data_IF_344381686186
#
_entry.id   IF_344381686186
#
_cell.length_a   1.000
_cell.length_b   1.000
_cell.length_c   1.000
_cell.angle_alpha   90.00
_cell.angle_beta   90.00
_cell.angle_gamma   90.00
#
_symmetry.space_group_name_H-M   'P 1'
#
loop_
_entity.id
_entity.type
_entity.pdbx_description
1 polymer ?
#
# COMPACT_ATOMS: atom_id res chain seq x y z
N UNK A 1 -11.09 22.00 -4.15
CA UNK A 1 -9.40 21.81 -3.46
C UNK A 1 -9.29 20.21 -2.81
N UNK A 2 -9.68 20.30 -1.57
CA UNK A 2 -9.41 19.32 -1.19
C UNK A 2 -9.67 17.71 -1.84
N UNK A 3 -10.67 17.83 -2.39
CA UNK A 3 -11.29 16.80 -3.40
C UNK A 3 -10.47 16.41 -4.64
N UNK A 4 -10.28 17.72 -4.53
CA UNK A 4 -9.47 17.57 -6.56
C UNK A 4 -8.02 17.15 -5.76
N UNK A 5 -7.70 17.55 -5.13
CA UNK A 5 -6.05 16.84 -4.57
C UNK A 5 -6.12 15.54 -4.28
N UNK A 6 -7.18 15.07 -3.48
CA UNK A 6 -7.36 13.52 -2.91
C UNK A 6 -7.38 12.77 -4.82
N UNK A 7 -8.55 13.23 -5.35
CA UNK A 7 -8.31 12.97 -6.76
C UNK A 7 -7.51 12.55 -7.75
N UNK A 8 -6.56 13.14 -7.90
CA UNK A 8 -5.33 13.95 -8.57
C UNK A 8 -4.44 12.75 -7.83
N UNK A 9 -4.33 12.67 -6.54
CA UNK A 9 -3.15 11.59 -5.71
C UNK A 9 -3.64 10.20 -5.86
N UNK A 10 -4.73 10.05 -6.12
CA UNK A 10 -5.05 8.31 -6.58
C UNK A 10 -4.93 7.96 -7.91
N UNK A 11 -4.50 8.69 -8.72
CA UNK A 11 -4.32 8.70 -10.28
C UNK A 11 -6.35 8.40 -10.49
N UNK A 12 -6.40 7.31 -11.70
CA UNK A 12 -7.86 7.40 -12.44
C UNK A 12 -8.60 6.73 -11.50
N UNK A 13 -9.63 7.15 -10.91
CA UNK A 13 -10.97 6.59 -10.80
C UNK A 13 -10.87 4.66 -11.03
N UNK A 14 -11.02 4.25 -12.17
CA UNK A 14 -11.19 3.10 -13.29
C UNK A 14 -9.89 2.31 -12.61
N UNK A 15 -8.85 2.65 -12.69
CA UNK A 15 -7.62 1.83 -12.59
C UNK A 15 -7.61 1.90 -10.48
N UNK A 16 -7.77 2.78 -10.00
CA UNK A 16 -8.06 2.66 -8.29
C UNK A 16 -9.33 1.77 -7.92
N UNK A 17 -10.04 1.67 -8.68
CA UNK A 17 -11.41 0.73 -8.45
C UNK A 17 -10.82 -0.64 -8.60
N UNK A 18 -10.63 -1.06 -9.78
CA UNK A 18 -10.23 -1.89 -10.75
C UNK A 18 -9.00 -2.70 -9.65
N UNK A 19 -7.90 -2.16 -9.16
CA UNK A 19 -6.61 -2.44 -8.76
C UNK A 19 -7.24 -3.08 -7.25
N UNK A 20 -8.47 -3.10 -6.87
CA UNK A 20 -9.71 -3.96 -5.57
C UNK A 20 -9.91 -4.82 -5.60
N UNK A 21 -9.93 -5.43 -7.48
CA UNK A 21 -10.68 -6.69 -7.52
C UNK A 21 -10.08 -7.96 -6.92
N UNK A 22 -8.92 -7.87 -7.06
CA UNK A 22 -8.23 -9.15 -6.94
C UNK A 22 -8.12 -9.22 -5.40
N UNK A 23 -7.67 -8.37 -4.70
CA UNK A 23 -7.72 -8.14 -3.02
C UNK A 23 -9.23 -8.68 -2.29
N UNK A 24 -10.27 -8.36 -3.22
CA UNK A 24 -11.91 -8.10 -2.90
C UNK A 24 -11.99 -9.55 -2.55
N UNK A 25 -11.72 -10.56 -4.20
CA UNK A 25 -12.06 -11.88 -4.71
C UNK A 25 -11.30 -12.85 -3.26
N UNK A 26 -10.12 -12.33 -3.23
CA UNK A 26 -9.62 -13.38 -1.90
C UNK A 26 -10.58 -13.02 -0.50
N UNK A 27 -10.59 -11.93 -0.48
CA UNK A 27 -11.56 -11.55 1.02
C UNK A 27 -13.06 -12.60 0.62
N UNK A 28 -13.79 -12.60 -0.68
CA UNK A 28 -14.45 -13.67 -1.06
C UNK A 28 -14.28 -15.00 -0.48
N UNK A 29 -12.87 -15.38 -0.65
CA UNK A 29 -12.58 -16.74 -1.04
C UNK A 29 -12.35 -17.00 0.92
N UNK A 30 -12.11 -16.44 1.72
CA UNK A 30 -11.91 -16.05 3.03
C UNK A 30 -13.39 -16.66 3.58
N UNK A 31 -14.33 -15.61 3.05
CA UNK A 31 -15.87 -15.84 3.37
C UNK A 31 -16.32 -17.05 3.38
N UNK A 32 -15.64 -18.18 2.57
CA UNK A 32 -16.15 -19.28 1.95
C UNK A 32 -16.48 -19.76 0.61
N UNK A 33 -16.86 -18.46 -0.16
CA UNK A 33 -16.94 -18.81 -1.71
C UNK A 33 -15.32 -19.48 -2.33
N UNK A 34 -15.46 -20.91 -2.04
CA UNK A 34 -13.99 -21.48 -2.76
C UNK A 34 -13.71 -21.20 -4.13
N UNK A 35 -14.55 -21.60 -4.64
CA UNK A 35 -13.86 -21.12 -5.95
C UNK A 35 -13.83 -19.97 -6.63
N UNK A 36 -13.13 -19.99 -7.30
CA UNK A 36 -11.79 -18.57 -7.32
C UNK A 36 -12.81 -17.59 -8.48
N UNK A 37 -12.74 -18.41 -9.34
CA UNK A 37 -13.77 -18.28 -10.31
C UNK A 37 -15.23 -17.66 -10.51
N UNK A 38 -16.03 -18.26 -9.41
CA UNK A 38 -16.95 -17.30 -8.79
C UNK A 38 -16.76 -16.28 -7.72
N UNK A 39 -15.89 -16.10 -7.31
CA UNK A 39 -15.73 -15.45 -6.32
C UNK A 39 -14.76 -14.09 -7.31
N UNK A 40 -14.32 -14.16 -8.55
CA UNK A 40 -14.22 -12.93 -9.52
C UNK A 40 -14.96 -12.86 -9.97
N UNK A 41 -16.13 -13.79 -10.42
CA UNK A 41 -17.57 -13.08 -11.33
C UNK A 41 -18.43 -12.11 -9.88
N UNK A 42 -18.46 -12.43 -9.27
CA UNK A 42 -19.22 -11.27 -7.71
C UNK A 42 -18.45 -10.01 -7.83
N UNK A 43 -17.01 -10.24 -7.56
CA UNK A 43 -16.66 -9.00 -7.46
C UNK A 43 -16.38 -8.06 -8.76
N UNK A 44 -16.90 -8.38 -9.67
CA UNK A 44 -16.70 -7.66 -11.04
C UNK A 44 -18.16 -7.28 -11.13
N UNK A 45 -19.06 -8.38 -10.90
CA UNK A 45 -20.81 -7.91 -11.59
C UNK A 45 -21.30 -7.24 -10.22
N UNK A 46 -21.18 -7.60 -9.15
CA UNK A 46 -21.77 -7.10 -8.19
C UNK A 46 -20.91 -5.86 -7.01
N UNK A 47 -19.91 -6.22 -6.94
CA UNK A 47 -19.27 -5.81 -5.78
C UNK A 47 -18.57 -4.76 -6.64
N UNK A 48 -17.88 -4.49 -7.54
CA UNK A 48 -17.02 -3.35 -8.19
C UNK A 48 -18.24 -2.37 -8.96
N UNK A 49 -19.32 -2.81 -9.37
CA UNK A 49 -20.63 -1.67 -9.89
C UNK A 49 -20.86 -0.72 -8.40
N UNK A 50 -20.98 -1.15 -7.26
CA UNK A 50 -21.33 -0.98 -6.44
C UNK A 50 -20.60 0.41 -5.52
N UNK A 51 -19.39 -0.05 -5.12
CA UNK A 51 -18.23 0.92 -4.92
C UNK A 51 -17.67 2.11 -6.00
N UNK A 52 -18.20 1.69 -7.34
CA UNK A 52 -18.42 2.56 -8.39
C UNK A 52 -19.39 3.73 -7.92
N UNK A 53 -20.18 3.16 -7.25
CA UNK A 53 -21.64 4.38 -7.06
C UNK A 53 -21.23 4.96 -5.93
N UNK A 54 -21.08 4.38 -5.15
CA UNK A 54 -20.32 5.21 -4.24
C UNK A 54 -19.08 5.63 -3.43
N UNK A 55 -18.35 6.01 -4.69
CA UNK A 55 -17.10 6.41 -4.78
C UNK A 55 -17.13 7.80 -4.78
N UNK A 56 -17.71 8.99 -4.98
CA UNK A 56 -18.07 10.01 -4.73
C UNK A 56 -18.27 10.41 -3.59
N UNK A 57 -18.60 9.29 -2.30
CA UNK A 57 -18.71 9.55 -0.94
C UNK A 57 -17.49 9.34 -0.69
N UNK A 58 -16.99 8.11 -0.37
CA UNK A 58 -15.47 8.03 -0.41
C UNK A 58 -14.19 9.20 -0.86
N UNK A 59 -14.64 10.02 -1.70
CA UNK A 59 -13.50 11.12 -2.09
C UNK A 59 -13.72 12.22 -1.30
N UNK A 60 -15.63 12.04 -0.79
CA UNK A 60 -15.73 13.34 0.31
C UNK A 60 -15.19 13.58 1.61
N UNK A 61 -15.18 11.64 1.89
CA UNK A 61 -14.62 11.59 3.32
C UNK A 61 -13.17 11.66 3.57
N UNK A 62 -12.95 11.44 2.23
CA UNK A 62 -11.22 11.40 2.00
C UNK A 62 -10.51 12.95 2.22
N UNK A 63 -11.50 13.84 1.41
CA UNK A 63 -11.31 15.13 1.06
C UNK A 63 -11.85 15.62 2.60
N UNK A 64 -12.42 15.81 3.20
CA UNK A 64 -12.91 16.27 5.13
C UNK A 64 -11.80 15.68 5.98
N UNK A 65 -10.93 14.61 5.66
CA UNK A 65 -10.06 14.44 6.58
C UNK A 65 -8.77 15.14 6.05
N UNK A 66 -8.10 15.61 4.84
CA UNK A 66 -7.73 16.11 4.53
C UNK A 66 -7.36 17.32 4.83
N UNK A 67 -8.70 18.18 4.74
CA UNK A 67 -9.16 19.60 5.37
C UNK A 67 -9.03 19.84 6.38
N UNK A 68 -9.16 18.32 7.47
CA UNK A 68 -8.82 18.76 8.97
C UNK A 68 -7.30 18.34 9.31
N UNK A 69 -6.35 18.01 8.39
CA UNK A 69 -4.68 18.01 8.71
C UNK A 69 -4.09 19.42 8.14
N UNK A 70 -4.44 19.37 6.72
CA UNK A 70 -3.89 20.52 5.52
C UNK A 70 -4.23 21.92 5.92
N UNK A 71 -3.68 22.87 5.37
CA UNK A 71 -4.45 24.10 5.33
C UNK A 71 -4.97 24.06 3.55
N UNK A 72 -5.27 25.28 3.79
CA UNK A 72 -5.55 25.67 2.68
C UNK A 72 -4.59 25.74 1.03
N UNK A 73 -3.63 26.55 1.87
CA UNK A 73 -2.56 26.88 1.08
C UNK A 73 -1.62 25.35 0.44
N UNK A 74 -1.58 24.67 1.74
CA UNK A 74 -0.81 23.07 1.01
C UNK A 74 -1.77 22.38 0.51
N UNK A 75 -2.74 22.32 0.45
CA UNK A 75 -3.66 21.51 -0.16
C UNK A 75 -3.88 22.62 -2.08
N UNK A 76 -3.67 23.34 -2.08
CA UNK A 76 -3.59 24.26 -3.10
C UNK A 76 -2.38 23.63 -4.36
N UNK A 77 -0.58 23.47 -3.07
CA UNK A 77 0.44 23.36 -3.60
C UNK A 77 -0.08 22.08 -4.42
N UNK A 78 -0.56 21.10 -3.05
CA UNK A 78 -0.09 19.61 -3.58
C UNK A 78 -1.04 19.64 -4.71
N UNK A 79 -2.68 20.04 -4.50
CA UNK A 79 -2.87 19.64 -5.73
C UNK A 79 -2.68 20.44 -7.12
N UNK A 80 -1.81 21.53 -6.78
CA UNK A 80 -0.97 22.30 -8.19
C UNK A 80 0.00 21.44 -8.77
N UNK A 81 0.97 20.55 -7.53
CA UNK A 81 1.71 19.78 -8.11
C UNK A 81 1.41 18.15 -9.12
N UNK A 82 0.35 17.81 -8.19
CA UNK A 82 -0.61 16.50 -8.93
C UNK A 82 -1.09 16.48 -10.63
N UNK A 83 -1.56 18.12 -10.57
CA UNK A 83 -2.03 18.41 -11.59
C UNK A 83 -0.72 18.81 -13.02
N UNK A 84 0.27 18.65 -12.48
CA UNK A 84 1.60 18.83 -13.57
C UNK A 84 1.70 17.35 -14.32
N UNK A 85 2.52 17.54 -15.46
CA UNK A 85 2.77 16.03 -15.95
C UNK A 85 3.97 15.55 -15.09
N UNK A 86 4.64 16.37 -14.21
CA UNK A 86 5.51 15.54 -13.40
C UNK A 86 4.80 14.62 -12.38
N UNK A 87 4.24 15.49 -11.64
CA UNK A 87 2.84 15.08 -10.52
C UNK A 87 1.85 13.55 -10.79
N UNK A 88 1.66 13.97 -12.09
CA UNK A 88 1.17 12.57 -12.63
C UNK A 88 1.72 11.74 -13.11
N UNK A 89 3.20 11.71 -13.41
CA UNK A 89 3.93 10.57 -13.69
C UNK A 89 3.86 9.92 -12.36
N UNK A 90 4.60 10.97 -11.55
CA UNK A 90 4.87 9.82 -10.47
C UNK A 90 3.47 9.21 -9.83
N UNK A 91 2.58 10.03 -9.56
CA UNK A 91 0.98 9.26 -9.02
C UNK A 91 1.10 7.83 -10.15
N UNK A 92 1.25 7.70 -11.48
CA UNK A 92 1.23 6.83 -11.78
C UNK A 92 2.65 5.64 -11.51
N UNK A 93 3.59 5.97 -11.18
CA UNK A 93 4.94 5.41 -11.08
C UNK A 93 4.59 4.92 -9.47
N UNK A 94 4.03 5.09 -8.28
CA UNK A 94 4.13 5.17 -7.22
C UNK A 94 4.04 3.34 -6.98
N UNK A 95 2.61 2.71 -7.57
CA UNK A 95 2.88 1.14 -7.46
C UNK A 95 4.34 0.37 -7.58
N UNK A 96 5.09 1.00 -8.46
CA UNK A 96 6.46 -0.16 -9.39
C UNK A 96 7.47 1.14 -8.29
N UNK A 97 7.66 2.08 -7.56
CA UNK A 97 8.69 2.88 -6.46
C UNK A 97 8.15 1.91 -5.24
N UNK A 98 7.01 1.65 -4.97
CA UNK A 98 6.87 0.77 -3.62
C UNK A 98 7.40 -0.48 -4.05
N UNK A 99 7.39 -1.55 -4.77
CA UNK A 99 8.36 -2.43 -5.82
C UNK A 99 9.23 -2.33 -5.06
N UNK A 100 10.16 -1.75 -5.97
CA UNK A 100 11.38 -1.30 -5.97
C UNK A 100 12.12 -0.62 -5.37
N UNK A 101 11.35 -0.39 -4.19
CA UNK A 101 11.89 0.28 -2.22
C UNK A 101 11.75 -0.70 -1.58
N UNK A 102 11.14 -1.96 -1.51
CA UNK A 102 10.97 -2.89 -0.97
C UNK A 102 12.31 -4.29 -1.54
N UNK A 103 12.15 -4.16 -2.26
CA UNK A 103 13.41 -4.85 -3.27
C UNK A 103 14.60 -4.67 -2.89
N UNK A 104 14.90 -2.91 -3.00
CA UNK A 104 15.50 -2.42 -2.84
C UNK A 104 16.36 -2.95 -1.20
N UNK A 105 15.06 -2.65 -0.71
CA UNK A 105 15.42 -3.30 0.94
C UNK A 105 15.71 -4.37 1.39
N UNK A 106 15.30 -5.59 0.66
CA UNK A 106 15.65 -6.92 0.98
C UNK A 106 17.19 -6.89 0.15
N UNK A 107 17.43 -6.72 -0.94
CA UNK A 107 18.25 -6.82 -1.10
C UNK A 107 19.76 -6.19 -0.57
N UNK A 108 19.58 -5.15 0.02
CA UNK A 108 20.73 -4.68 1.40
C UNK A 108 20.56 -5.87 2.95
N UNK A 109 19.17 -5.91 2.99
CA UNK A 109 19.14 -7.10 4.32
C UNK A 109 19.88 -7.94 3.76
N UNK A 110 19.79 -8.96 2.42
CA UNK A 110 20.65 -9.80 2.45
C UNK A 110 22.30 -9.68 2.15
N UNK A 111 22.24 -8.42 1.56
CA UNK A 111 23.79 -8.38 1.60
C UNK A 111 24.82 -8.13 3.18
N UNK A 112 24.07 -7.69 4.13
CA UNK A 112 24.41 -7.10 5.83
C UNK A 112 24.12 -8.93 6.18
N UNK A 113 23.78 -9.97 6.00
CA UNK A 113 23.39 -11.32 6.47
C UNK A 113 24.54 -11.87 6.95
N UNK A 114 25.94 -11.96 6.92
CA UNK A 114 27.45 -12.33 6.97
C UNK A 114 27.51 -11.42 8.27
N UNK A 115 27.37 -10.28 8.15
CA UNK A 115 28.15 -9.37 9.36
C UNK A 115 26.90 -9.77 10.76
N UNK A 116 25.72 -10.08 10.14
CA UNK A 116 24.82 -9.81 11.05
C UNK A 116 24.30 -11.34 11.83
N UNK A 117 25.36 -12.31 10.51
CA UNK A 117 25.43 -13.65 11.61
C UNK A 117 26.74 -13.70 12.64
N UNK A 118 27.79 -13.09 11.98
CA UNK A 118 28.86 -12.28 12.87
C UNK A 118 28.68 -12.16 14.11
N UNK A 119 27.80 -10.68 14.09
CA UNK A 119 27.39 -10.35 15.20
C UNK A 119 26.63 -11.34 16.44
N UNK A 120 26.08 -12.05 15.81
CA UNK A 120 24.89 -12.81 16.61
C UNK A 120 25.57 -13.67 17.57
N UNK A 121 26.79 -14.58 16.55
CA UNK A 121 27.50 -15.29 17.44
C UNK A 121 28.50 -14.86 18.25
N UNK A 122 29.05 -13.54 18.58
CA UNK A 122 29.83 -12.85 18.98
C UNK A 122 28.84 -12.56 20.38
N UNK A 123 27.36 -12.40 19.78
CA UNK A 123 26.21 -12.07 21.28
C UNK A 123 26.44 -13.36 22.32
N UNK A 124 25.71 -14.17 21.30
CA UNK A 124 25.49 -15.57 22.32
C UNK A 124 27.01 -16.21 23.24
N UNK A 125 28.15 -16.32 22.63
CA UNK A 125 29.18 -15.98 22.65
C UNK A 125 29.41 -15.45 24.38
N UNK A 126 29.19 -13.94 23.95
CA UNK A 126 29.25 -13.01 25.42
C UNK A 126 28.29 -13.54 26.39
N UNK A 127 26.96 -13.90 26.10
CA UNK A 127 26.34 -14.13 27.29
C UNK A 127 26.02 -15.53 27.81
N UNK A 128 26.90 -16.45 27.26
CA UNK A 128 27.23 -17.97 27.49
C UNK A 128 25.16 -18.79 27.09
N UNK A 129 24.92 -18.24 26.35
CA UNK A 129 24.08 -18.80 25.54
C UNK A 129 24.18 -19.95 24.59
N UNK A 130 25.66 -20.58 24.51
CA UNK A 130 26.11 -21.39 23.98
C UNK A 130 25.44 -22.95 23.62
N UNK A 131 26.02 -23.68 23.00
CA UNK A 131 25.17 -25.12 23.18
C UNK A 131 26.24 -26.01 24.22
N UNK A 132 25.36 -26.49 25.54
CA UNK A 132 25.98 -26.66 27.03
C UNK A 132 26.06 -25.54 27.84
N UNK A 133 25.33 -24.36 28.00
CA UNK A 133 25.15 -23.79 29.02
C UNK A 133 24.02 -23.65 29.59
N UNK A 134 24.22 -24.34 31.07
CA UNK A 134 23.21 -24.37 31.42
C UNK A 134 22.79 -22.92 32.42
N UNK A 135 21.63 -22.89 32.28
CA UNK A 135 20.81 -21.31 32.78
C UNK A 135 21.42 -21.34 34.68
N UNK A 136 21.53 -20.23 34.91
CA UNK A 136 22.01 -20.01 35.77
C UNK A 136 20.72 -19.91 36.81
#
# INVERSE_FOLDING_TARGET
MAREVVTQMQGDRATTLSSMAAPMAGMMQQMGIKEADRAQVIVQEAVLPMLTAHYDELLDIQARSFAGVLSKEDLQAVGTFYASPAGRRLAAAQPQLVQAQMAGTTQWMQGLMPEMQTKIVQIIKAKGWGPGDKPK
#
